data_IF_978946532727
#
_entry.id   IF_978946532727
#
_cell.length_a   1.000
_cell.length_b   1.000
_cell.length_c   1.000
_cell.angle_alpha   90.00
_cell.angle_beta   90.00
_cell.angle_gamma   90.00
#
_symmetry.space_group_name_H-M   'P 1'
#
loop_
_entity.id
_entity.type
_entity.pdbx_description
1 polymer ?
#
# COMPACT_ATOMS: atom_id res chain seq x y z
N UNK A 1 0.84 -6.95 11.19
CA UNK A 1 0.48 -6.51 10.54
C UNK A 1 -0.18 -6.92 8.82
N UNK A 2 -0.78 -7.25 8.34
CA UNK A 2 -0.50 -7.37 6.46
C UNK A 2 -1.82 -6.24 5.79
N UNK A 3 -0.84 -5.60 5.01
CA UNK A 3 -2.07 -5.03 4.20
C UNK A 3 -2.76 -5.88 3.65
N UNK A 4 -4.22 -5.58 3.22
CA UNK A 4 -5.37 -5.70 2.10
C UNK A 4 -5.84 -5.14 0.93
N UNK A 5 -6.08 -5.60 0.10
CA UNK A 5 -6.73 -5.09 -0.87
C UNK A 5 -7.42 -3.48 -0.40
N UNK A 6 -7.76 -3.07 -0.98
CA UNK A 6 -8.14 -1.61 -0.67
C UNK A 6 -7.47 -0.67 0.30
N UNK A 7 -6.72 -0.95 1.33
CA UNK A 7 -6.32 0.01 2.67
C UNK A 7 -5.31 1.00 1.79
N UNK A 8 -5.71 1.93 2.57
CA UNK A 8 -4.96 3.05 2.52
C UNK A 8 -2.86 2.88 2.87
N UNK A 9 -2.27 2.90 2.48
CA UNK A 9 -0.76 2.81 3.09
C UNK A 9 0.30 3.83 2.59
N UNK A 10 1.25 3.97 3.97
CA UNK A 10 2.32 4.63 3.62
C UNK A 10 3.49 4.40 2.65
N UNK A 11 4.24 4.76 1.97
CA UNK A 11 5.30 4.17 1.46
C UNK A 11 6.77 4.88 1.65
N UNK A 12 7.65 3.84 2.39
CA UNK A 12 9.14 4.31 2.20
C UNK A 12 9.42 4.96 0.58
N UNK A 13 9.82 6.84 1.05
CA UNK A 13 9.59 7.31 0.12
C UNK A 13 11.63 7.17 -0.13
N UNK A 14 12.13 7.09 -1.26
CA UNK A 14 14.20 7.37 -1.17
C UNK A 14 14.37 8.52 -1.86
N UNK A 15 13.26 9.62 -1.74
CA UNK A 15 14.10 11.10 -2.10
C UNK A 15 13.10 11.80 -1.28
N UNK A 16 14.08 13.00 -0.73
CA UNK A 16 13.55 13.94 0.15
C UNK A 16 12.68 14.16 0.86
N UNK A 17 12.23 13.55 1.97
CA UNK A 17 10.83 14.27 2.83
C UNK A 17 9.93 13.71 3.04
N UNK A 18 9.21 13.31 1.96
CA UNK A 18 7.91 13.61 1.23
C UNK A 18 7.81 11.47 1.29
N UNK A 19 6.62 11.02 2.29
CA UNK A 19 6.37 9.67 2.40
C UNK A 19 5.12 9.78 0.92
N UNK A 20 5.24 8.60 0.48
CA UNK A 20 4.18 8.63 -0.50
C UNK A 20 3.38 7.85 -0.06
N UNK A 21 1.28 8.20 -0.26
CA UNK A 21 0.74 7.36 0.17
C UNK A 21 0.42 6.67 -1.35
N UNK A 22 -0.53 5.52 -0.88
CA UNK A 22 -1.70 4.92 -2.00
C UNK A 22 -2.31 3.68 -1.84
N UNK A 23 -3.00 3.28 -2.62
CA UNK A 23 -4.06 2.24 -2.19
C UNK A 23 -3.47 1.15 -2.63
N UNK A 24 -3.99 -0.15 -1.92
CA UNK A 24 -3.89 -1.12 -2.38
C UNK A 24 -4.43 -1.62 -3.23
N UNK A 25 -4.12 -1.85 -4.43
CA UNK A 25 -5.04 -2.57 -5.60
C UNK A 25 -5.16 -3.77 -5.57
N UNK A 26 -3.95 -4.41 -5.13
CA UNK A 26 -3.83 -6.02 -5.17
C UNK A 26 -2.63 -6.72 -4.43
N UNK A 27 -3.17 -7.85 -3.71
CA UNK A 27 -2.09 -8.69 -3.10
C UNK A 27 -1.33 -10.18 -3.45
N UNK A 28 -0.11 -9.76 -3.54
CA UNK A 28 0.18 -10.76 -4.29
C UNK A 28 0.01 -12.50 -3.58
N UNK A 29 -0.21 -13.75 -3.93
CA UNK A 29 -0.23 -14.71 -3.54
C UNK A 29 0.49 -14.93 -2.22
N UNK A 30 1.94 -14.65 -2.22
CA UNK A 30 2.63 -14.75 -1.17
C UNK A 30 2.19 -13.71 0.16
N UNK A 31 1.39 -13.09 0.03
CA UNK A 31 1.40 -12.12 0.91
C UNK A 31 2.25 -11.20 1.38
N UNK A 32 3.62 -10.66 0.65
CA UNK A 32 4.47 -10.24 1.05
C UNK A 32 4.83 -9.11 -0.38
N UNK A 33 3.80 -8.89 -1.39
CA UNK A 33 4.15 -8.25 -2.24
C UNK A 33 3.26 -7.70 -2.35
N UNK A 34 2.56 -6.15 -2.75
CA UNK A 34 1.44 -5.53 -3.07
C UNK A 34 1.81 -4.98 -4.08
N UNK A 35 0.79 -4.49 -5.27
CA UNK A 35 0.34 -3.37 -6.13
C UNK A 35 -0.16 -2.24 -5.63
N UNK A 36 0.61 -1.35 -5.47
CA UNK A 36 -0.50 0.14 -4.95
C UNK A 36 -0.70 1.32 -5.85
N UNK A 37 -1.87 1.69 -5.95
CA UNK A 37 -1.55 3.11 -6.94
C UNK A 37 -1.89 4.07 -6.08
N UNK A 38 -0.83 5.04 -6.63
CA UNK A 38 -0.42 5.78 -6.13
C UNK A 38 -1.34 6.97 -6.36
N UNK A 39 -1.23 8.10 -5.78
CA UNK A 39 -2.04 8.96 -6.18
C UNK A 39 -2.12 9.87 -7.47
N UNK A 40 -0.96 9.86 -7.86
CA UNK A 40 -0.73 10.51 -9.36
C UNK A 40 -1.20 9.46 -10.66
N UNK A 41 -2.07 8.05 -10.02
CA UNK A 41 -2.30 6.76 -10.71
C UNK A 41 -1.60 6.25 -11.43
N UNK A 42 -0.39 6.05 -10.66
CA UNK A 42 1.10 5.11 -11.65
C UNK A 42 0.60 3.57 -9.93
N UNK A 43 0.73 2.58 -10.65
CA UNK A 43 0.78 1.26 -10.35
C UNK A 43 2.30 1.11 -9.96
N UNK A 44 2.90 1.09 -8.54
CA UNK A 44 3.86 0.61 -8.32
C UNK A 44 3.80 -1.13 -7.50
N UNK A 45 5.23 -2.07 -7.39
CA UNK A 45 5.23 -3.39 -7.06
C UNK A 45 5.99 -2.72 -6.20
N UNK A 46 5.93 -3.50 -4.26
CA UNK A 46 6.68 -2.97 -3.50
C UNK A 46 6.51 -4.01 -2.78
N UNK A 47 7.25 -4.79 -2.13
CA UNK A 47 7.04 -5.62 -0.93
C UNK A 47 6.98 -4.81 0.57
N UNK A 48 7.03 -5.46 1.07
CA UNK A 48 6.08 -5.27 2.89
C UNK A 48 7.21 -4.57 3.09
N UNK A 49 8.72 -4.22 3.03
CA UNK A 49 9.85 -3.45 3.38
C UNK A 49 9.48 -2.13 2.63
N UNK A 50 9.09 -1.83 1.66
CA UNK A 50 8.49 -0.18 0.93
C UNK A 50 7.24 0.12 1.97
N UNK A 51 6.61 -0.56 2.57
CA UNK A 51 5.37 0.17 3.18
C UNK A 51 5.36 0.07 5.01
N UNK A 52 5.46 1.76 4.89
CA UNK A 52 6.23 2.25 6.33
C UNK A 52 4.89 2.21 7.11
N UNK A 53 3.56 2.10 7.04
CA UNK A 53 2.64 1.74 7.83
C UNK A 53 1.29 2.03 6.81
N UNK A 54 0.12 0.75 7.37
CA UNK A 54 -1.34 0.83 6.98
C UNK A 54 -1.96 2.33 7.49
N UNK A 55 -2.06 3.05 6.88
CA UNK A 55 -2.93 4.70 7.74
C UNK A 55 -4.08 4.29 7.23
N UNK A 56 -4.94 3.74 6.66
CA UNK A 56 -6.77 3.48 7.08
C UNK A 56 -6.34 2.06 6.42
N UNK A 57 -7.72 1.31 6.98
CA UNK A 57 -8.05 -0.31 6.91
C UNK A 57 -9.84 -0.10 6.07
N UNK A 58 -10.07 -0.30 5.16
CA UNK A 58 -11.00 -0.69 5.14
C UNK A 58 -11.67 -1.65 5.83
N UNK A 59 -12.64 -1.68 6.49
CA UNK A 59 -13.67 -2.82 7.18
C UNK A 59 -13.95 -3.83 6.43
N UNK A 60 -13.71 -5.06 6.60
CA UNK A 60 -14.27 -5.87 5.51
C UNK A 60 -16.02 -6.25 5.89
N UNK A 61 -16.57 -5.19 6.73
CA UNK A 61 -17.87 -5.60 7.01
C UNK A 61 -18.73 -4.23 6.40
N UNK A 62 -18.07 -3.93 5.28
CA UNK A 62 -18.82 -2.45 4.53
C UNK A 62 -19.29 -3.47 2.94
N UNK A 63 -19.60 -4.37 2.87
CA UNK A 63 -20.30 -4.87 1.91
C UNK A 63 -21.46 -5.78 1.61
#
# INVERSE_FOLDING_TARGET
>A
MRPKKGDLVELWSRGRGHAKEGKVAAVAETGVHFIIETASKKMRFVGLSGIKRIISKIDPESE
#
